data_IF_848034560517
#
_entry.id   IF_848034560517
#
_cell.length_a   1.000
_cell.length_b   1.000
_cell.length_c   1.000
_cell.angle_alpha   90.00
_cell.angle_beta   90.00
_cell.angle_gamma   90.00
#
_symmetry.space_group_name_H-M   'P 1'
#
loop_
_entity.id
_entity.type
_entity.pdbx_description
1 polymer ?
#
# COMPACT_ATOMS: atom_id res chain seq x y z
N UNK A 1 12.81 15.32 6.01
CA UNK A 1 11.21 15.23 6.63
C UNK A 1 11.37 15.19 8.26
N UNK A 2 10.05 15.22 8.88
CA UNK A 2 10.38 15.05 10.44
C UNK A 2 10.14 13.61 10.34
N UNK A 3 10.02 12.84 11.45
CA UNK A 3 9.81 11.37 11.47
C UNK A 3 8.57 11.36 11.98
N UNK A 4 7.58 11.96 12.55
CA UNK A 4 6.14 12.23 12.57
C UNK A 4 5.34 12.32 11.43
N UNK A 5 6.12 12.70 10.35
CA UNK A 5 5.18 12.84 8.73
C UNK A 5 5.70 11.34 8.07
N UNK A 6 6.88 10.64 7.92
CA UNK A 6 6.63 9.50 7.64
C UNK A 6 5.91 7.92 8.83
N UNK A 7 5.95 8.81 10.10
CA UNK A 7 5.03 7.70 10.71
C UNK A 7 3.32 7.78 10.27
N UNK A 8 2.73 9.50 10.29
CA UNK A 8 1.53 9.45 10.28
C UNK A 8 1.06 8.55 8.37
N UNK A 9 1.88 8.17 7.41
CA UNK A 9 1.70 7.83 6.39
C UNK A 9 1.71 6.45 6.43
N UNK A 10 2.83 6.22 7.57
CA UNK A 10 2.62 4.67 7.59
C UNK A 10 1.61 4.05 8.84
N UNK A 11 0.84 4.93 9.45
CA UNK A 11 -0.03 5.31 10.04
C UNK A 11 -1.75 4.74 9.27
N UNK A 12 -1.65 5.72 8.13
CA UNK A 12 -2.85 5.61 7.28
C UNK A 12 -2.60 4.66 6.20
N UNK A 13 -1.67 4.31 6.17
CA UNK A 13 -1.82 3.31 5.28
C UNK A 13 -1.67 1.53 6.11
N UNK A 14 -1.40 1.51 7.04
CA UNK A 14 -1.85 0.37 8.32
C UNK A 14 -3.77 0.41 8.44
N UNK A 15 -3.77 1.40 8.60
CA UNK A 15 -5.45 1.40 9.33
C UNK A 15 -6.09 1.26 7.81
N UNK A 16 -6.03 1.67 6.44
CA UNK A 16 -6.61 1.27 5.08
C UNK A 16 -6.28 -0.16 5.17
N UNK A 17 -5.31 -0.79 5.04
CA UNK A 17 -4.81 -2.12 4.75
C UNK A 17 -5.89 -3.13 5.90
N UNK A 18 -6.13 -2.57 7.11
CA UNK A 18 -7.12 -3.35 8.18
C UNK A 18 -8.26 -3.44 7.65
N UNK A 19 -8.98 -2.62 6.96
CA UNK A 19 -10.16 -2.93 6.17
C UNK A 19 -10.16 -4.21 5.25
N UNK A 20 -8.98 -4.93 4.61
CA UNK A 20 -9.19 -5.87 4.00
C UNK A 20 -9.05 -6.76 5.12
N UNK A 21 -8.47 -6.81 5.99
CA UNK A 21 -8.42 -8.12 7.24
C UNK A 21 -9.81 -8.13 7.77
N UNK A 22 -11.17 -7.02 7.40
CA UNK A 22 -12.14 -7.49 8.15
C UNK A 22 -13.04 -7.46 6.91
N UNK A 23 -13.41 -6.86 5.81
CA UNK A 23 -14.08 -6.44 4.63
C UNK A 23 -14.98 -5.25 5.11
N UNK A 24 -15.51 -4.58 4.12
CA UNK A 24 -15.72 -3.29 4.35
C UNK A 24 -17.28 -3.40 3.26
N UNK A 25 -18.58 -3.62 3.38
CA UNK A 25 -19.59 -4.15 2.47
C UNK A 25 -20.83 -3.15 2.27
N UNK A 26 -21.13 -2.80 1.47
CA UNK A 26 -22.40 -1.87 1.37
C UNK A 26 -23.61 -2.85 0.99
N UNK A 27 -24.75 -2.55 0.80
CA UNK A 27 -25.85 -2.96 0.35
C UNK A 27 -25.57 -4.35 -0.55
N UNK A 28 -25.48 -3.33 -1.79
CA UNK A 28 -25.28 -4.16 -3.08
C UNK A 28 -24.20 -4.05 -3.77
N UNK A 29 -22.85 -3.79 -3.32
CA UNK A 29 -21.94 -3.85 -3.23
C UNK A 29 -20.39 -3.63 -1.86
N UNK A 30 -19.04 -3.57 -2.27
CA UNK A 30 -18.36 -4.13 -1.14
C UNK A 30 -17.03 -2.60 -1.99
N UNK A 31 -16.21 -2.07 -0.90
CA UNK A 31 -14.94 -1.36 -1.12
C UNK A 31 -14.04 -2.55 -1.05
N UNK A 32 -13.91 -3.73 -0.15
CA UNK A 32 -12.92 -4.99 -0.38
C UNK A 32 -13.72 -5.70 0.22
N UNK A 33 -13.82 -7.00 0.14
CA UNK A 33 -13.86 -8.07 0.37
C UNK A 33 -13.26 -8.47 1.49
N UNK A 34 -13.35 -9.46 2.65
CA UNK A 34 -12.55 -9.95 3.84
C UNK A 34 -11.51 -10.71 3.21
N UNK A 35 -10.00 -10.64 3.16
CA UNK A 35 -9.25 -11.35 3.07
C UNK A 35 -7.80 -11.57 3.41
N UNK A 36 -8.63 -11.55 5.16
CA UNK A 36 -7.29 -12.03 5.87
C UNK A 36 -6.45 -13.18 5.54
N UNK A 37 -6.81 -14.63 5.47
CA UNK A 37 -6.26 -15.55 5.16
C UNK A 37 -5.18 -15.58 3.83
N UNK A 38 -5.72 -14.52 2.68
CA UNK A 38 -4.77 -14.39 1.56
C UNK A 38 -3.76 -13.36 1.58
N UNK A 39 -4.46 -12.33 2.38
CA UNK A 39 -3.23 -10.95 2.70
C UNK A 39 -2.97 -10.86 4.11
N UNK A 40 -3.61 -11.21 5.06
CA UNK A 40 -3.33 -11.36 6.38
C UNK A 40 -1.80 -11.27 6.89
N UNK A 41 -0.33 -12.04 5.76
CA UNK A 41 1.02 -12.56 5.74
C UNK A 41 1.51 -11.48 5.67
N UNK A 42 0.80 -10.67 4.19
CA UNK A 42 1.34 -9.32 4.37
C UNK A 42 1.25 -8.35 5.68
N UNK A 43 -0.25 -7.98 6.05
CA UNK A 43 -0.62 -7.35 6.83
C UNK A 43 0.38 -7.32 7.85
N UNK A 44 0.57 -8.51 8.37
CA UNK A 44 1.73 -8.96 9.70
C UNK A 44 2.82 -8.65 9.59
N UNK A 45 3.36 -8.77 8.67
CA UNK A 45 4.51 -8.18 8.12
C UNK A 45 5.05 -7.09 7.92
N UNK A 46 3.99 -6.42 7.26
CA UNK A 46 3.87 -4.51 7.29
C UNK A 46 3.94 -3.97 8.54
N UNK A 47 3.44 -4.64 9.47
CA UNK A 47 2.67 -4.12 11.12
C UNK A 47 3.67 -4.55 11.79
N UNK A 48 4.98 -5.32 11.68
CA UNK A 48 5.45 -5.91 12.08
C UNK A 48 6.87 -4.71 11.83
N UNK A 49 6.95 -4.36 10.71
CA UNK A 49 8.15 -2.92 10.23
C UNK A 49 7.89 -2.08 10.80
N UNK A 50 6.65 -1.83 10.57
CA UNK A 50 6.41 -0.38 11.28
C UNK A 50 6.18 -0.19 13.05
N UNK A 51 6.02 -1.55 13.46
CA UNK A 51 6.39 -1.31 15.26
C UNK A 51 8.39 -1.49 15.32
N UNK A 52 8.67 -2.05 14.49
CA UNK A 52 10.10 -2.23 14.30
C UNK A 52 11.12 -0.87 14.53
N UNK A 53 10.25 0.40 13.63
CA UNK A 53 10.81 1.56 13.30
C UNK A 53 10.30 2.80 14.87
N UNK A 54 8.97 2.06 15.06
CA UNK A 54 8.44 2.68 16.55
C UNK A 54 9.72 2.77 17.64
N UNK A 55 10.79 1.23 17.66
CA UNK A 55 11.43 0.62 18.56
C UNK A 55 12.30 1.22 18.90
N UNK A 56 12.95 0.45 17.22
CA UNK A 56 14.29 0.72 16.39
C UNK A 56 14.08 1.58 15.04
N UNK A 57 14.37 3.30 15.41
CA UNK A 57 14.37 4.00 14.26
C UNK A 57 15.43 3.72 13.43
N UNK A 58 16.71 3.25 13.67
CA UNK A 58 17.62 3.21 12.68
C UNK A 58 17.51 2.34 12.01
N UNK A 59 17.33 1.15 12.19
CA UNK A 59 16.93 -0.22 11.55
C UNK A 59 15.45 -0.11 10.67
N UNK A 60 14.45 0.05 11.69
CA UNK A 60 13.60 0.17 10.83
C UNK A 60 12.92 0.85 9.84
N UNK A 61 13.55 2.39 10.21
CA UNK A 61 13.23 2.69 8.48
C UNK A 61 13.72 1.83 7.60
N UNK A 62 14.49 1.21 7.35
CA UNK A 62 15.04 0.59 6.37
C UNK A 62 14.32 -0.47 5.87
N UNK A 63 13.47 -1.08 7.00
CA UNK A 63 12.59 -2.78 6.99
C UNK A 63 11.61 -2.02 6.41
N UNK A 64 10.85 -0.62 7.11
CA UNK A 64 9.64 0.30 6.22
C UNK A 64 10.09 -0.15 4.75
N UNK A 65 11.21 0.81 4.49
CA UNK A 65 11.18 0.97 3.21
C UNK A 65 11.71 0.09 2.13
N UNK A 66 12.13 -1.27 2.66
CA UNK A 66 12.40 -2.39 1.62
C UNK A 66 10.84 -3.00 1.66
N UNK A 67 10.23 -2.76 2.74
CA UNK A 67 8.93 -3.54 2.52
C UNK A 67 8.09 -2.85 1.78
N UNK A 68 7.88 -1.76 1.71
CA UNK A 68 6.82 -0.87 0.96
C UNK A 68 7.18 -0.94 -0.64
N UNK A 69 8.69 -0.68 -0.89
CA UNK A 69 8.92 -1.23 -2.68
C UNK A 69 8.85 -2.54 -3.00
N UNK A 70 9.16 -3.39 -2.43
CA UNK A 70 8.21 -5.07 -2.52
C UNK A 70 7.02 -5.00 -2.50
N UNK A 71 6.25 -4.53 -2.00
CA UNK A 71 5.03 -4.20 -1.84
C UNK A 71 4.04 -3.66 -2.96
N UNK A 72 4.97 -2.48 -3.24
CA UNK A 72 4.56 -1.47 -4.58
C UNK A 72 4.08 -2.30 -5.74
N UNK A 73 5.84 -3.33 -5.89
CA UNK A 73 5.92 -3.70 -7.11
C UNK A 73 4.92 -4.94 -7.11
N UNK A 74 4.53 -5.88 -6.18
CA UNK A 74 3.62 -6.56 -6.36
C UNK A 74 2.46 -6.25 -6.50
N UNK A 75 1.96 -4.88 -6.20
CA UNK A 75 0.50 -5.02 -6.30
C UNK A 75 0.48 -4.11 -7.56
N UNK A 76 1.50 -3.15 -7.97
CA UNK A 76 1.52 -2.56 -9.29
C UNK A 76 1.37 -4.01 -10.31
N UNK A 77 2.15 -5.19 -10.37
CA UNK A 77 2.46 -6.26 -11.28
C UNK A 77 0.88 -7.08 -11.50
N UNK A 78 -0.08 -7.22 -9.38
CA UNK A 78 -1.41 -7.91 -9.75
C UNK A 78 -2.56 -6.95 -10.28
N UNK A 79 -2.17 -5.79 -10.57
CA UNK A 79 -3.80 -5.04 -10.73
C UNK A 79 -3.23 -3.69 -12.43
N UNK A 80 -2.43 -3.11 -11.94
CA UNK A 80 -2.15 -2.56 -13.35
C UNK A 80 -1.19 -2.94 -14.22
N UNK A 81 -0.24 -3.80 -13.94
CA UNK A 81 -0.25 -4.60 -15.19
C UNK A 81 -1.10 -5.44 -16.08
N UNK A 82 -1.81 -5.74 -15.51
CA UNK A 82 -3.35 -6.66 -15.92
C UNK A 82 -3.86 -5.61 -17.09
N UNK A 83 -3.88 -4.44 -16.19
CA UNK A 83 -4.98 -3.60 -17.05
C UNK A 83 -3.96 -3.30 -18.24
N UNK A 84 -2.86 -2.59 -17.86
CA UNK A 84 -1.97 -2.26 -19.10
C UNK A 84 -2.18 -3.41 -20.62
N UNK A 85 -2.19 -4.19 -20.19
CA UNK A 85 -1.17 -5.47 -21.15
C UNK A 85 -2.58 -6.00 -21.74
N UNK A 86 -3.79 -6.01 -21.43
CA UNK A 86 -4.83 -6.70 -21.77
C UNK A 86 -5.65 -7.80 -21.44
N UNK A 87 -4.23 -8.89 -21.16
CA UNK A 87 -4.37 -10.35 -20.69
C UNK A 87 -4.80 -10.49 -18.98
N UNK A 88 -5.72 -9.52 -19.11
CA UNK A 88 -6.61 -9.80 -17.50
C UNK A 88 -7.48 -10.64 -17.76
N UNK A 89 -6.93 -12.07 -17.33
CA UNK A 89 -7.40 -13.48 -17.45
C UNK A 89 -9.34 -13.10 -17.52
N UNK A 90 -9.47 -13.37 -18.14
CA UNK A 90 -11.17 -13.73 -18.64
C UNK A 90 -12.02 -13.89 -17.32
N UNK A 91 -11.54 -14.31 -16.12
CA UNK A 91 -12.46 -14.75 -15.10
C UNK A 91 -12.45 -13.28 -14.12
N UNK A 92 -11.26 -12.63 -13.75
CA UNK A 92 -11.03 -11.83 -12.82
C UNK A 92 -12.39 -10.49 -13.18
N UNK A 93 -13.05 -9.89 -13.84
CA UNK A 93 -13.81 -9.23 -14.17
C UNK A 93 -14.86 -9.65 -13.34
N UNK A 94 -15.25 -10.71 -13.31
CA UNK A 94 -16.06 -11.53 -12.41
C UNK A 94 -15.75 -11.50 -10.82
N UNK A 95 -15.31 -11.61 -10.23
CA UNK A 95 -13.92 -12.14 -9.15
C UNK A 95 -14.81 -10.27 -8.40
N UNK A 96 -14.90 -8.83 -9.27
CA UNK A 96 -14.47 -7.61 -8.89
C UNK A 96 -16.11 -6.93 -9.23
N UNK A 97 -16.89 -8.11 -9.46
CA UNK A 97 -17.92 -7.88 -10.02
C UNK A 97 -19.38 -6.49 -9.10
N UNK A 98 -18.97 -7.08 -8.17
CA UNK A 98 -19.56 -6.05 -6.98
C UNK A 98 -18.69 -5.19 -6.31
N UNK A 99 -17.62 -4.55 -6.57
CA UNK A 99 -16.85 -3.93 -5.74
C UNK A 99 -16.93 -2.45 -6.70
N UNK A 100 -16.65 -1.49 -5.55
CA UNK A 100 -17.13 -0.33 -6.13
C UNK A 100 -15.92 0.46 -6.92
N UNK A 101 -16.31 0.60 -8.59
CA UNK A 101 -15.09 1.29 -8.79
C UNK A 101 -15.25 2.14 -9.12
N UNK A 102 -13.81 2.90 -10.21
CA UNK A 102 -13.97 4.30 -10.21
C UNK A 102 -14.94 4.52 -11.76
N UNK A 103 -14.78 3.89 -12.58
CA UNK A 103 -15.21 3.31 -13.97
C UNK A 103 -15.15 1.66 -14.40
N UNK A 104 -16.14 1.73 -15.06
CA UNK A 104 -16.83 0.61 -15.72
C UNK A 104 -16.57 0.33 -17.49
N UNK A 105 -15.85 0.04 -17.50
CA UNK A 105 -15.39 -0.44 -18.94
C UNK A 105 -15.53 -2.25 -19.73
N UNK A 106 -16.38 -1.98 -20.20
CA UNK A 106 -16.35 -3.49 -20.68
C UNK A 106 -15.22 -4.60 -21.64
N UNK A 107 -15.17 -5.57 -20.81
CA UNK A 107 -13.77 -5.86 -21.58
C UNK A 107 -12.68 -5.66 -20.54
N UNK A 108 -12.99 -5.02 -20.04
CA UNK A 108 -11.32 -4.50 -19.41
C UNK A 108 -11.29 -3.98 -17.56
N UNK A 109 -10.31 -4.82 -17.40
CA UNK A 109 -10.45 -4.77 -15.95
C UNK A 109 -9.72 -3.37 -15.57
N UNK A 110 -10.75 -2.40 -15.02
CA UNK A 110 -10.17 -1.53 -14.14
C UNK A 110 -9.95 -1.66 -12.28
N UNK A 111 -8.90 -1.40 -11.78
CA UNK A 111 -9.07 -1.87 -10.92
C UNK A 111 -9.81 -0.70 -9.56
N UNK A 112 -10.16 -1.30 -8.53
CA UNK A 112 -11.77 -0.79 -7.21
C UNK A 112 -10.71 0.20 -6.66
N UNK A 113 -11.90 1.24 -6.34
CA UNK A 113 -11.08 1.89 -5.10
C UNK A 113 -10.33 1.88 -4.09
N UNK A 114 -10.77 0.84 -3.75
CA UNK A 114 -9.96 0.09 -2.36
C UNK A 114 -8.12 -0.06 -3.20
N UNK A 115 -8.25 -0.74 -3.63
CA UNK A 115 -6.83 -0.76 -4.43
C UNK A 115 -6.05 0.14 -4.87
N UNK A 116 -6.71 1.37 -5.67
CA UNK A 116 -6.50 2.16 -6.42
C UNK A 116 -5.78 3.08 -4.95
N UNK A 117 -6.43 3.32 -3.97
CA UNK A 117 -6.22 3.95 -2.13
C UNK A 117 -4.93 3.49 -1.93
N UNK A 118 -5.38 1.87 -2.08
CA UNK A 118 -4.19 1.46 -1.06
C UNK A 118 -2.40 1.66 -1.74
N UNK A 119 -2.45 1.47 -3.55
CA UNK A 119 -1.36 2.07 -4.24
C UNK A 119 -0.84 3.34 -3.89
N UNK A 120 -1.95 4.22 -4.16
CA UNK A 120 -1.84 5.62 -3.50
C UNK A 120 -0.58 5.98 -1.92
N UNK A 121 -1.31 5.07 -1.14
CA UNK A 121 -1.11 4.68 0.30
C UNK A 121 0.64 4.31 -0.10
N UNK A 122 0.85 3.88 -0.38
CA UNK A 122 2.11 2.71 -0.49
C UNK A 122 3.16 3.41 -1.18
N UNK A 123 3.01 4.14 -2.29
CA UNK A 123 3.54 5.01 -2.70
C UNK A 123 3.74 6.10 -1.95
N UNK A 124 2.76 6.57 -1.11
CA UNK A 124 3.61 8.19 -0.22
C UNK A 124 4.32 7.62 0.93
N UNK A 125 3.92 5.86 1.37
CA UNK A 125 4.80 5.82 2.29
C UNK A 125 6.07 5.26 1.96
N UNK A 126 6.58 4.90 0.77
CA UNK A 126 7.47 4.65 -0.08
C UNK A 126 7.82 6.19 -0.25
N UNK A 127 7.64 7.13 -1.06
CA UNK A 127 8.08 7.89 -1.17
C UNK A 127 8.50 9.21 0.27
N UNK A 128 7.43 9.07 1.18
CA UNK A 128 8.08 9.97 2.57
C UNK A 128 9.45 8.71 3.30
N UNK A 129 9.36 7.33 3.27
CA UNK A 129 10.37 6.92 3.32
C UNK A 129 11.93 7.21 2.94
N UNK A 130 11.82 7.33 1.54
CA UNK A 130 13.22 7.48 0.59
C UNK A 130 13.29 9.30 0.97
N UNK A 131 12.27 10.21 1.08
CA UNK A 131 12.60 11.50 1.93
C UNK A 131 13.56 11.43 2.92
N UNK A 132 12.94 10.53 4.38
CA UNK A 132 13.27 10.78 5.33
C UNK A 132 14.76 9.72 5.54
N UNK A 133 14.69 8.83 4.65
CA UNK A 133 16.22 8.26 4.98
C UNK A 133 16.98 9.11 4.06
N UNK A 134 16.96 9.49 2.66
CA UNK A 134 18.06 10.23 2.01
C UNK A 134 17.99 11.69 2.70
N UNK A 135 16.92 12.25 2.52
CA UNK A 135 16.85 13.76 2.34
C UNK A 135 17.19 14.10 3.79
N UNK A 136 18.18 13.47 4.74
CA UNK A 136 19.16 14.58 5.60
C UNK A 136 20.80 14.75 4.93
N UNK A 137 20.57 16.02 4.46
CA UNK A 137 21.89 16.62 4.01
C UNK A 137 22.13 17.02 5.65
N UNK A 138 23.91 16.75 5.99
CA UNK A 138 24.97 16.77 6.63
C UNK A 138 24.25 18.26 7.62
N UNK A 139 23.53 18.35 8.49
CA UNK A 139 24.70 20.20 8.83
C UNK A 139 25.87 20.39 8.79
N UNK A 140 26.37 21.72 8.09
CA UNK A 140 27.44 22.16 7.61
C UNK A 140 28.53 20.70 8.62
N UNK A 141 30.00 20.64 7.55
CA UNK A 141 31.24 21.08 8.51
C UNK A 141 31.62 22.49 9.54
N UNK A 142 31.38 21.74 10.78
CA UNK A 142 31.63 22.62 12.01
C UNK A 142 32.63 23.38 11.72
N UNK A 143 32.05 24.98 11.97
CA UNK A 143 33.69 25.58 11.50
C UNK A 143 34.05 25.52 13.28
N UNK A 144 35.41 24.99 13.00
CA UNK A 144 36.03 25.04 14.22
C UNK A 144 37.68 24.40 13.66
#
# INVERSE_FOLDING_TARGET
>A
MKKKTFLICQILLLIWFFLDMTGVYFKDSYLVTRSYIDDGLFFLIYLSTVVLFLIKDKIGKWAVLAWSVIWFIAQFMSHELVTITGNGYENKTHYFEGAVKWLEIDGVYVPDVYHTVLHILILAVTVTGLVYVFGRKKPEEAKT
#
